data_IF_958839031184
#
_entry.id   IF_958839031184
#
_cell.length_a   1.000
_cell.length_b   1.000
_cell.length_c   1.000
_cell.angle_alpha   90.00
_cell.angle_beta   90.00
_cell.angle_gamma   90.00
#
_symmetry.space_group_name_H-M   'P 1'
#
loop_
_entity.id
_entity.type
_entity.pdbx_description
1 polymer ?
#
# COMPACT_ATOMS: atom_id res chain seq x y z
N UNK A 1 9.83 -9.38 23.79
CA UNK A 1 7.98 -8.66 23.89
C UNK A 1 8.03 -8.41 22.59
N UNK A 2 7.63 -9.81 21.61
CA UNK A 2 6.61 -9.50 20.82
C UNK A 2 4.69 -8.82 21.64
N UNK A 3 4.83 -7.79 20.62
CA UNK A 3 3.20 -7.26 21.07
C UNK A 3 2.47 -8.01 20.21
N UNK A 4 2.07 -8.92 20.65
CA UNK A 4 1.14 -10.05 19.77
C UNK A 4 -0.59 -9.00 19.96
N UNK A 5 -0.39 -8.17 18.88
CA UNK A 5 -1.54 -7.44 19.18
C UNK A 5 -2.81 -8.46 18.10
N UNK A 6 -3.69 -8.86 18.81
CA UNK A 6 -4.65 -9.46 17.95
C UNK A 6 -5.53 -8.36 17.42
N UNK A 7 -4.91 -8.54 15.78
CA UNK A 7 -5.32 -7.91 15.42
C UNK A 7 -6.29 -8.72 14.30
N UNK A 8 -7.71 -8.35 13.52
CA UNK A 8 -8.06 -9.51 12.55
C UNK A 8 -7.03 -9.11 11.27
N UNK A 9 -7.16 -9.90 10.27
CA UNK A 9 -6.31 -9.85 9.41
C UNK A 9 -7.07 -8.38 8.49
N UNK A 10 -7.86 -8.37 8.28
CA UNK A 10 -8.91 -6.66 7.93
C UNK A 10 -8.47 -5.60 8.41
N UNK A 11 -7.66 -5.28 9.64
CA UNK A 11 -7.18 -4.42 10.18
C UNK A 11 -5.76 -3.88 10.21
N UNK A 12 -5.06 -5.51 10.13
CA UNK A 12 -3.66 -5.78 9.71
C UNK A 12 -3.20 -4.37 8.25
N UNK A 13 -4.77 -5.11 7.06
CA UNK A 13 -4.40 -4.74 6.42
C UNK A 13 -4.16 -3.23 5.97
N UNK A 14 -5.43 -2.50 6.46
CA UNK A 14 -6.33 -1.23 6.79
C UNK A 14 -4.48 -0.67 7.26
N UNK A 15 -4.03 -0.43 8.46
CA UNK A 15 -2.67 -0.36 8.73
C UNK A 15 -1.60 -0.22 7.73
N UNK A 16 -1.15 -1.25 7.53
CA UNK A 16 -0.21 -1.10 6.19
C UNK A 16 -0.52 -0.77 5.33
N UNK A 17 -2.10 -0.41 4.83
CA UNK A 17 -2.10 0.60 3.43
C UNK A 17 -1.92 2.09 4.01
N UNK A 18 -2.70 2.61 5.43
CA UNK A 18 -2.38 3.64 5.96
C UNK A 18 -0.99 4.39 6.35
N UNK A 19 0.04 3.29 6.41
CA UNK A 19 1.63 3.39 6.78
C UNK A 19 1.84 3.72 5.08
N UNK A 20 1.64 2.86 4.64
CA UNK A 20 2.45 3.05 3.04
C UNK A 20 2.02 4.22 2.35
N UNK A 21 1.17 4.86 2.50
CA UNK A 21 0.47 6.25 2.58
C UNK A 21 1.15 7.31 3.28
N UNK A 22 1.88 6.83 4.55
CA UNK A 22 2.23 7.56 5.40
C UNK A 22 3.78 7.88 5.22
N UNK A 23 4.18 6.44 4.27
CA UNK A 23 6.00 6.31 4.08
C UNK A 23 5.93 7.45 2.64
N UNK A 24 5.06 7.55 1.83
CA UNK A 24 5.09 7.86 0.32
C UNK A 24 5.22 9.63 0.52
N UNK A 25 3.77 10.19 1.30
CA UNK A 25 4.03 11.48 2.12
C UNK A 25 5.29 12.08 2.67
N UNK A 26 6.15 10.70 3.79
CA UNK A 26 7.37 11.31 4.48
C UNK A 26 7.97 11.44 3.07
N UNK A 27 8.40 10.58 2.36
CA UNK A 27 9.31 10.58 1.12
C UNK A 27 8.97 12.11 0.35
N UNK A 28 8.20 12.77 0.10
CA UNK A 28 7.78 13.96 -0.76
C UNK A 28 7.50 14.42 0.08
N UNK A 29 7.49 14.90 1.69
CA UNK A 29 7.69 16.10 2.03
C UNK A 29 9.03 16.04 2.60
N UNK A 30 9.88 15.00 2.46
CA UNK A 30 11.43 15.39 2.39
C UNK A 30 11.86 16.53 1.54
N UNK A 31 11.21 15.82 0.33
CA UNK A 31 11.76 16.66 -0.91
C UNK A 31 11.05 18.54 -1.07
N UNK A 32 10.08 18.19 -0.63
CA UNK A 32 9.37 19.61 -0.29
C UNK A 32 9.57 20.35 0.68
N UNK A 33 10.29 20.31 1.52
CA UNK A 33 11.01 21.10 2.82
C UNK A 33 12.54 21.25 2.37
N UNK A 34 12.85 21.13 0.88
CA UNK A 34 14.48 20.96 1.00
C UNK A 34 14.56 22.94 -0.18
N UNK A 35 15.36 23.37 1.06
CA UNK A 35 14.72 25.53 0.45
C UNK A 35 15.56 25.37 -1.27
N UNK A 36 14.44 26.17 -1.99
CA UNK A 36 14.75 26.29 -3.19
C UNK A 36 16.33 26.31 -3.70
N UNK A 37 16.93 27.23 -2.85
CA UNK A 37 18.19 27.60 -3.32
C UNK A 37 18.94 26.23 -3.59
N UNK A 38 18.95 25.09 -2.59
CA UNK A 38 19.58 23.97 -3.07
C UNK A 38 19.44 22.77 -4.08
N UNK A 39 17.93 23.01 -4.55
CA UNK A 39 17.59 22.76 -5.97
C UNK A 39 18.46 23.65 -7.01
N UNK A 40 19.26 24.04 -6.88
CA UNK A 40 20.18 25.32 -8.22
C UNK A 40 20.73 24.19 -8.10
N UNK A 41 21.01 23.26 -9.16
CA UNK A 41 22.46 22.48 -9.37
C UNK A 41 23.00 22.68 -10.60
N UNK A 42 24.09 23.09 -10.28
CA UNK A 42 24.88 23.40 -11.40
C UNK A 42 24.58 22.40 -13.19
N UNK A 43 24.24 22.99 -13.83
CA UNK A 43 24.07 22.50 -15.07
C UNK A 43 25.53 22.08 -16.03
N UNK A 44 25.25 20.70 -16.29
CA UNK A 44 26.46 20.75 -17.04
C UNK A 44 26.10 20.57 -18.44
N UNK A 45 27.33 21.68 -19.24
CA UNK A 45 27.00 21.56 -20.70
C UNK A 45 28.07 20.15 -21.18
N UNK A 46 26.91 19.17 -21.75
CA UNK A 46 27.70 17.83 -23.02
C UNK A 46 28.28 18.85 -24.10
N UNK A 47 28.81 18.13 -24.87
CA UNK A 47 29.62 18.79 -26.05
C UNK A 47 28.84 18.11 -27.47
N UNK A 48 27.71 17.56 -26.85
CA UNK A 48 26.45 17.34 -27.98
C UNK A 48 25.38 18.48 -27.48
N UNK A 49 26.10 19.83 -26.99
CA UNK A 49 24.48 21.09 -26.97
C UNK A 49 23.70 20.52 -25.73
N UNK A 50 23.41 19.39 -25.08
CA UNK A 50 22.37 18.93 -24.56
C UNK A 50 23.17 19.13 -22.52
N UNK A 51 21.85 19.78 -21.81
CA UNK A 51 22.29 20.37 -21.06
C UNK A 51 21.91 18.97 -19.87
N UNK A 52 22.66 18.89 -18.58
CA UNK A 52 22.33 17.77 -17.89
C UNK A 52 22.45 18.52 -16.91
N UNK A 53 21.28 18.27 -15.19
CA UNK A 53 21.54 18.46 -14.06
C UNK A 53 23.01 17.77 -13.69
N UNK A 54 23.77 18.25 -12.15
CA UNK A 54 24.72 17.49 -12.13
C UNK A 54 24.18 16.49 -11.16
N UNK A 55 22.96 16.47 -10.45
CA UNK A 55 22.08 15.86 -9.64
C UNK A 55 20.65 15.88 -9.73
N UNK A 56 20.19 14.70 -9.21
CA UNK A 56 18.43 14.82 -9.83
C UNK A 56 18.13 15.09 -8.12
N UNK A 57 17.20 15.35 -7.94
CA UNK A 57 16.84 15.87 -6.25
C UNK A 57 15.45 14.63 -5.83
N UNK A 58 14.94 14.02 -7.38
CA UNK A 58 14.05 13.02 -7.13
C UNK A 58 15.01 12.05 -8.46
N UNK A 59 15.01 10.94 -8.01
CA UNK A 59 15.68 9.27 -7.83
C UNK A 59 14.60 8.33 -8.98
N UNK A 60 14.86 7.94 -9.94
CA UNK A 60 13.83 7.03 -10.42
C UNK A 60 13.19 5.69 -9.49
N UNK A 61 13.96 5.65 -8.38
CA UNK A 61 13.62 5.02 -7.21
C UNK A 61 12.90 5.40 -6.25
N UNK A 62 12.88 7.12 -5.97
CA UNK A 62 11.77 7.87 -5.48
C UNK A 62 10.61 7.55 -6.26
N UNK A 63 10.43 7.23 -7.56
CA UNK A 63 9.49 7.60 -8.35
C UNK A 63 8.46 5.95 -8.03
N UNK A 64 9.87 4.80 -8.52
CA UNK A 64 9.30 3.86 -8.23
C UNK A 64 8.51 3.13 -6.99
N UNK A 65 8.86 3.74 -6.20
CA UNK A 65 8.59 3.28 -4.80
C UNK A 65 7.09 4.14 -4.17
N UNK A 66 7.19 5.56 -4.87
CA UNK A 66 6.18 6.19 -4.87
C UNK A 66 4.75 5.25 -5.41
N UNK A 67 4.82 4.70 -6.58
CA UNK A 67 3.54 4.10 -6.91
C UNK A 67 3.86 2.59 -6.81
N UNK A 68 5.19 1.62 -6.55
CA UNK A 68 4.89 0.24 -6.45
C UNK A 68 4.70 0.05 -4.89
N UNK A 69 4.70 0.59 -3.77
CA UNK A 69 4.26 0.54 -2.44
C UNK A 69 3.02 0.67 -2.34
N UNK A 70 1.98 1.79 -2.64
CA UNK A 70 0.64 1.73 -1.94
C UNK A 70 0.14 0.75 -3.30
N UNK A 71 0.41 0.43 -4.53
CA UNK A 71 -0.39 -0.83 -5.60
C UNK A 71 0.16 -1.85 -5.01
N UNK A 72 1.21 -2.35 -4.57
CA UNK A 72 1.01 -3.83 -3.74
C UNK A 72 0.74 -3.68 -2.67
N UNK A 73 0.18 -2.90 -1.90
CA UNK A 73 -0.54 -3.19 -0.27
C UNK A 73 -1.91 -3.02 -0.83
N UNK A 74 -2.20 -2.47 -1.66
CA UNK A 74 -4.12 -2.05 -2.49
C UNK A 74 -4.00 -3.39 -3.23
N UNK A 75 -3.26 -4.02 -3.71
CA UNK A 75 -3.72 -5.71 -4.30
C UNK A 75 -3.39 -6.44 -3.18
N UNK A 76 -2.70 -6.67 -1.89
CA UNK A 76 -2.67 -7.44 -0.91
C UNK A 76 -3.75 -7.25 -0.41
N UNK A 77 -4.41 -6.09 0.18
CA UNK A 77 -5.70 -5.67 0.70
C UNK A 77 -6.86 -5.79 -0.34
N UNK A 78 -6.65 -5.94 -1.23
CA UNK A 78 -7.95 -6.17 -2.28
C UNK A 78 -8.25 -8.30 -2.42
N UNK A 79 -6.95 -8.78 -2.40
CA UNK A 79 -6.79 -9.94 -2.25
C UNK A 79 -7.34 -10.80 -1.06
N UNK A 80 -6.70 -10.25 0.29
CA UNK A 80 -7.09 -10.83 1.53
C UNK A 80 -8.12 -10.29 2.34
N UNK A 81 -8.50 -9.23 1.65
CA UNK A 81 -10.09 -9.03 2.30
C UNK A 81 -11.19 -9.49 1.81
N UNK A 82 -10.95 -10.36 0.72
CA UNK A 82 -12.12 -11.10 0.26
C UNK A 82 -12.35 -12.74 1.05
N UNK A 83 -11.23 -13.22 1.83
CA UNK A 83 -11.24 -14.51 2.19
C UNK A 83 -11.98 -14.56 3.48
N UNK A 84 -11.96 -13.75 4.46
CA UNK A 84 -12.52 -13.48 5.73
C UNK A 84 -14.27 -13.49 5.62
N UNK A 85 -15.09 -13.45 4.42
CA UNK A 85 -16.27 -13.11 3.79
C UNK A 85 -17.08 -14.56 3.42
N UNK A 86 -16.00 -15.48 3.44
CA UNK A 86 -17.07 -17.14 3.21
C UNK A 86 -17.55 -18.12 4.36
N UNK A 87 -17.00 -17.69 5.49
CA UNK A 87 -17.41 -18.49 6.57
C UNK A 87 -18.79 -18.43 7.52
N UNK A 88 -19.05 -17.42 6.91
CA UNK A 88 -20.54 -17.01 7.76
C UNK A 88 -21.67 -17.46 6.80
N UNK A 89 -21.77 -17.88 5.65
CA UNK A 89 -22.63 -18.47 4.46
C UNK A 89 -23.27 -19.41 4.64
N UNK A 90 -22.78 -20.38 5.23
CA UNK A 90 -23.05 -22.29 5.27
C UNK A 90 -23.84 -22.47 6.57
N UNK A 91 -23.93 -21.76 7.76
CA UNK A 91 -25.17 -22.01 8.49
C UNK A 91 -26.68 -21.59 8.72
N UNK A 92 -27.03 -21.69 7.45
CA UNK A 92 -28.65 -21.36 7.35
C UNK A 92 -29.10 -22.04 6.44
N UNK A 93 -28.86 -23.85 6.90
CA UNK A 93 -29.74 -24.83 6.12
C UNK A 93 -30.70 -25.12 7.75
N UNK A 94 -31.92 -24.62 7.52
CA UNK A 94 -33.00 -25.02 8.64
C UNK A 94 -32.99 -26.35 8.42
N UNK A 95 -32.40 -27.50 9.56
CA UNK A 95 -33.10 -28.52 9.45
C UNK A 95 -34.15 -28.81 9.32
N UNK A 96 -35.00 -29.27 8.69
CA UNK A 96 -36.75 -29.46 8.21
C UNK A 96 -36.13 -30.93 8.62
N UNK A 97 -36.46 -31.79 9.63
CA UNK A 97 -36.19 -33.14 9.36
C UNK A 97 -37.92 -33.76 9.79
N UNK A 98 -38.01 -34.43 8.53
CA UNK A 98 -39.27 -34.93 7.77
C UNK A 98 -40.39 -35.86 9.10
N UNK A 99 -41.85 -35.18 8.73
CA UNK A 99 -42.23 -36.04 9.18
C UNK A 99 -42.40 -37.58 8.33
N UNK A 100 -42.45 -37.92 9.42
CA UNK A 100 -43.33 -39.63 9.18
C UNK A 100 -44.04 -40.13 10.43
N UNK A 101 -44.84 -40.19 9.77
CA UNK A 101 -46.69 -40.76 10.40
C UNK A 101 -46.47 -42.54 9.71
N UNK A 102 -46.91 -42.52 11.14
CA UNK A 102 -46.66 -44.10 11.19
C UNK A 102 -48.77 -44.16 11.71
N UNK A 103 -48.93 -44.79 10.79
CA UNK A 103 -50.66 -45.74 11.10
C UNK A 103 -50.94 -46.14 11.35
#
# INVERSE_FOLDING_TARGET
MKLELELSTREQYIIALSLSVGIVAGLWFGILMIPPRALDVPMRFLDDGTVSASYYPVTNTHLFISAALPLATAYLVRNHARDDGTDDADELTPDRSDGDGDG
#
